data_IF_831751098979
#
_entry.id   IF_831751098979
#
_cell.length_a   1.000
_cell.length_b   1.000
_cell.length_c   1.000
_cell.angle_alpha   90.00
_cell.angle_beta   90.00
_cell.angle_gamma   90.00
#
_symmetry.space_group_name_H-M   'P 1'
#
loop_
_entity.id
_entity.type
_entity.pdbx_description
1 polymer ?
#
# COMPACT_ATOMS: atom_id res chain seq x y z
N UNK A 1 9.19 -1.51 4.72
CA UNK A 1 9.88 -2.03 5.93
C UNK A 1 9.40 -1.51 7.79
N UNK A 2 9.64 -2.62 8.54
CA UNK A 2 8.98 -2.04 9.78
C UNK A 2 10.24 -2.44 10.47
N UNK A 3 10.33 -1.48 11.63
CA UNK A 3 10.61 -1.57 13.38
C UNK A 3 10.39 -1.39 14.38
N UNK A 4 10.95 -2.78 15.34
CA UNK A 4 10.07 -2.22 16.77
C UNK A 4 11.25 -0.92 17.56
N UNK A 5 10.64 -0.15 18.20
CA UNK A 5 10.84 0.51 19.05
C UNK A 5 10.82 0.70 20.79
N UNK A 6 11.39 0.08 21.21
CA UNK A 6 11.51 -0.59 23.46
C UNK A 6 11.52 0.93 24.02
N UNK A 7 10.67 0.66 25.15
CA UNK A 7 10.95 1.81 26.12
C UNK A 7 10.24 3.49 25.48
N UNK A 8 9.66 3.26 24.60
CA UNK A 8 8.84 4.31 24.61
C UNK A 8 7.24 4.07 25.33
N UNK A 9 6.62 5.30 26.37
CA UNK A 9 5.38 5.43 26.79
C UNK A 9 4.76 6.66 26.13
N UNK A 10 3.79 5.22 25.30
CA UNK A 10 2.53 6.20 24.44
C UNK A 10 1.83 6.60 26.06
N UNK A 11 1.23 8.55 25.16
CA UNK A 11 0.47 8.85 26.07
C UNK A 11 -0.90 9.71 25.49
N UNK A 12 -1.81 9.51 26.19
CA UNK A 12 -3.17 10.11 25.61
C UNK A 12 -2.98 10.73 24.85
N UNK A 13 -3.48 11.36 24.02
CA UNK A 13 -3.37 12.79 23.09
C UNK A 13 -2.19 13.04 22.61
N UNK A 14 -1.07 12.42 22.40
CA UNK A 14 -0.25 12.99 21.80
C UNK A 14 0.61 11.24 21.07
N UNK A 15 1.10 12.23 19.43
CA UNK A 15 1.31 11.46 18.53
C UNK A 15 2.89 11.00 18.84
N UNK A 16 3.92 9.86 18.46
CA UNK A 16 5.02 9.72 18.18
C UNK A 16 5.78 10.06 17.12
N UNK A 17 6.75 11.03 16.92
CA UNK A 17 7.65 11.32 15.80
C UNK A 17 8.78 11.34 16.05
N UNK A 18 9.79 11.15 14.52
CA UNK A 18 10.97 11.79 14.99
C UNK A 18 11.44 13.10 14.28
N UNK A 19 12.27 13.64 15.00
CA UNK A 19 12.36 14.99 14.70
C UNK A 19 12.90 15.37 13.21
N UNK A 20 14.10 14.30 13.01
CA UNK A 20 14.57 14.03 11.34
C UNK A 20 14.59 12.45 11.14
N UNK A 21 14.16 12.87 9.68
CA UNK A 21 14.39 11.41 9.15
C UNK A 21 15.24 11.47 7.97
N UNK A 22 16.39 11.12 7.32
CA UNK A 22 17.03 11.13 6.27
C UNK A 22 17.10 9.55 5.72
N UNK A 23 16.42 9.96 4.43
CA UNK A 23 16.37 8.32 3.52
C UNK A 23 17.48 8.77 2.34
N UNK A 24 18.67 8.04 2.06
CA UNK A 24 19.67 8.21 1.27
C UNK A 24 19.50 6.74 0.77
N UNK A 25 19.65 6.69 -1.12
CA UNK A 25 19.99 5.57 -1.68
C UNK A 25 20.80 6.10 -2.73
N UNK A 26 22.21 4.96 -2.30
CA UNK A 26 23.42 5.16 -3.14
C UNK A 26 24.07 6.37 -2.77
N UNK A 27 23.77 6.59 -0.94
CA UNK A 27 24.52 8.18 -0.57
C UNK A 27 23.93 9.12 -1.35
N UNK A 28 22.59 9.34 -2.01
CA UNK A 28 21.91 10.10 -2.79
C UNK A 28 20.57 10.41 -1.85
N UNK A 29 20.48 11.82 -1.84
CA UNK A 29 18.67 12.17 -1.27
C UNK A 29 18.00 12.30 -2.30
N UNK A 30 16.65 12.12 -1.69
CA UNK A 30 15.50 12.38 -2.36
C UNK A 30 14.74 11.74 -2.78
N UNK A 31 14.82 10.54 -1.80
CA UNK A 31 14.16 8.62 -2.28
C UNK A 31 12.76 9.42 -2.05
N UNK A 32 11.79 8.75 -2.81
CA UNK A 32 10.33 8.91 -3.06
C UNK A 32 9.70 7.84 -1.59
N UNK A 33 9.57 8.32 -0.57
CA UNK A 33 9.13 7.61 0.82
C UNK A 33 8.04 7.89 1.64
N UNK A 34 7.34 7.32 1.93
CA UNK A 34 6.01 7.34 3.35
C UNK A 34 6.91 6.99 4.73
N UNK A 35 6.77 7.07 5.76
CA UNK A 35 7.01 6.87 6.82
C UNK A 35 5.97 7.01 8.37
N UNK A 36 6.28 6.47 8.98
CA UNK A 36 5.14 6.88 10.45
C UNK A 36 4.90 5.49 11.46
N UNK A 37 4.33 5.74 12.88
CA UNK A 37 3.90 5.04 13.64
C UNK A 37 2.86 3.89 12.99
N UNK A 38 2.72 2.54 13.42
CA UNK A 38 1.20 1.98 13.13
C UNK A 38 0.59 2.51 14.64
N UNK A 39 -0.82 2.67 13.80
CA UNK A 39 -2.13 3.29 14.94
C UNK A 39 -2.42 2.25 16.02
N UNK A 40 -3.05 2.69 17.13
CA UNK A 40 -2.83 2.08 18.22
C UNK A 40 -3.03 0.64 18.55
N UNK A 41 -4.09 -0.03 17.61
CA UNK A 41 -4.15 -1.67 17.51
C UNK A 41 -2.95 -2.20 17.49
N UNK A 42 -2.07 -1.87 17.59
CA UNK A 42 -0.81 -2.61 16.91
C UNK A 42 0.38 -2.18 18.25
N UNK A 43 -0.12 -1.75 19.55
CA UNK A 43 0.72 -0.93 20.44
C UNK A 43 0.89 -2.78 21.16
N UNK A 44 2.33 -3.56 21.26
CA UNK A 44 2.45 -4.58 21.62
C UNK A 44 1.76 -4.97 22.89
N UNK A 45 1.42 -5.92 23.56
CA UNK A 45 1.03 -6.21 25.20
C UNK A 45 2.23 -5.60 26.24
N UNK A 46 4.09 -5.30 25.35
CA UNK A 46 4.74 -4.49 26.39
C UNK A 46 4.96 -3.18 26.36
N UNK A 47 4.09 -2.60 25.57
CA UNK A 47 4.09 -1.29 24.91
C UNK A 47 5.06 -0.73 23.91
N UNK A 48 5.26 -1.23 23.43
CA UNK A 48 6.33 -1.57 22.37
C UNK A 48 5.37 -0.54 20.86
N UNK A 49 6.38 0.15 20.03
CA UNK A 49 6.20 0.91 19.20
C UNK A 49 6.38 0.27 17.83
N UNK A 50 5.51 0.16 17.10
CA UNK A 50 6.26 -0.79 15.77
C UNK A 50 6.24 1.33 14.74
N UNK A 51 7.29 1.44 14.06
CA UNK A 51 7.54 2.02 13.13
C UNK A 51 8.15 1.98 11.45
N UNK A 52 7.18 2.24 10.78
CA UNK A 52 7.02 1.74 9.19
C UNK A 52 8.11 3.20 7.71
N UNK A 53 8.57 2.07 7.29
CA UNK A 53 8.98 3.19 6.36
C UNK A 53 8.80 2.20 4.75
N UNK A 54 8.27 3.20 4.35
CA UNK A 54 7.74 2.60 2.48
C UNK A 54 8.49 3.66 1.32
N UNK A 55 8.74 3.13 0.40
CA UNK A 55 9.41 3.51 -0.87
C UNK A 55 8.54 3.08 -1.86
N UNK A 56 8.10 4.00 -2.63
CA UNK A 56 7.58 4.00 -3.99
C UNK A 56 8.02 4.39 -5.00
N UNK A 57 9.01 3.14 -6.09
CA UNK A 57 9.17 3.33 -6.98
C UNK A 57 8.27 3.05 -8.48
N UNK A 58 8.35 3.32 -9.67
CA UNK A 58 7.67 2.76 -10.46
C UNK A 58 8.51 1.69 -11.66
N UNK A 59 9.89 2.10 -11.28
CA UNK A 59 10.70 1.14 -11.92
C UNK A 59 10.54 -0.31 -11.15
N UNK A 60 10.25 -1.04 -12.20
CA UNK A 60 10.76 -2.78 -11.22
C UNK A 60 12.15 -2.87 -10.81
N UNK A 61 12.41 -3.55 -9.96
CA UNK A 61 13.48 -3.70 -9.34
C UNK A 61 14.48 -2.96 -9.08
N UNK A 62 14.25 -1.50 -8.71
CA UNK A 62 14.42 -0.26 -8.84
C UNK A 62 15.70 -0.01 -7.04
N UNK A 63 14.74 -0.84 -6.21
CA UNK A 63 16.32 -0.97 -5.10
C UNK A 63 16.41 -2.36 -5.00
N UNK A 64 16.41 -3.15 -6.22
CA UNK A 64 17.26 -4.17 -6.09
C UNK A 64 19.27 -3.49 -5.93
N UNK A 65 19.75 -4.10 -5.10
CA UNK A 65 21.65 -4.12 -5.14
C UNK A 65 21.71 -2.75 -4.81
N UNK A 66 20.59 -1.90 -4.18
CA UNK A 66 21.02 -0.74 -4.29
C UNK A 66 20.94 -0.46 -2.73
N UNK A 67 22.13 0.28 -2.34
CA UNK A 67 22.40 0.59 -0.79
C UNK A 67 21.51 2.08 -0.16
N UNK A 68 20.43 1.35 0.66
CA UNK A 68 19.57 2.28 1.34
C UNK A 68 20.27 2.44 2.36
N UNK A 69 20.23 3.71 3.09
CA UNK A 69 20.53 4.04 4.18
C UNK A 69 19.50 4.83 5.33
N UNK A 70 18.93 5.08 6.18
CA UNK A 70 17.98 5.60 6.90
C UNK A 70 18.73 6.41 8.26
N UNK A 71 18.72 7.39 8.36
CA UNK A 71 18.87 7.90 9.86
C UNK A 71 17.63 8.72 10.27
N UNK A 72 17.64 8.60 11.88
CA UNK A 72 16.59 8.57 12.19
C UNK A 72 17.46 9.62 13.77
N UNK A 73 16.67 10.85 13.97
CA UNK A 73 17.32 11.77 15.18
C UNK A 73 16.01 12.29 15.92
N UNK A 74 16.50 11.82 17.11
CA UNK A 74 15.46 12.20 18.09
C UNK A 74 14.10 11.56 18.38
N UNK A 75 13.83 10.78 18.98
CA UNK A 75 11.95 10.36 18.72
C UNK A 75 10.96 11.52 19.86
N UNK A 76 10.46 12.04 19.75
CA UNK A 76 9.45 12.83 20.90
C UNK A 76 7.91 12.93 20.15
N UNK A 77 7.24 13.76 21.10
CA UNK A 77 5.55 13.59 21.17
C UNK A 77 5.55 14.93 20.51
N UNK A 78 4.23 15.23 19.38
CA UNK A 78 3.53 16.24 19.28
C UNK A 78 2.01 15.85 19.94
N UNK A 79 1.27 16.94 20.20
CA UNK A 79 -0.10 16.87 20.69
C UNK A 79 -1.05 17.00 19.78
N UNK A 80 -2.03 16.29 19.49
CA UNK A 80 -2.96 16.15 18.59
C UNK A 80 -3.76 16.97 18.08
N UNK A 81 -4.10 17.53 19.37
CA UNK A 81 -4.80 18.99 18.65
C UNK A 81 -4.31 20.65 17.97
N UNK A 82 -3.08 20.34 18.69
CA UNK A 82 -2.16 21.81 18.30
C UNK A 82 -0.94 21.20 17.67
N UNK A 83 -0.71 20.07 17.20
CA UNK A 83 0.84 19.96 16.38
C UNK A 83 1.49 20.66 17.03
N UNK A 84 1.92 20.90 18.51
CA UNK A 84 2.95 21.61 19.51
C UNK A 84 3.76 20.52 19.97
N UNK A 85 5.24 20.28 19.66
CA UNK A 85 5.78 19.61 20.34
C UNK A 85 6.02 19.73 21.57
N UNK A 86 5.73 18.65 22.59
CA UNK A 86 5.98 18.17 23.60
C UNK A 86 7.50 18.16 24.29
N UNK A 87 8.71 18.97 24.78
CA UNK A 87 10.06 19.00 24.89
C UNK A 87 10.56 18.00 25.71
N UNK A 88 9.39 18.03 26.79
CA UNK A 88 9.80 16.71 27.74
C UNK A 88 9.85 15.40 27.66
N UNK A 89 8.73 15.13 26.58
CA UNK A 89 8.83 13.63 25.58
C UNK A 89 10.18 13.15 24.58
N UNK A 90 10.88 14.45 24.74
CA UNK A 90 11.97 13.87 23.70
C UNK A 90 13.25 12.98 24.37
N UNK A 91 13.43 12.14 23.43
CA UNK A 91 14.44 11.11 23.48
C UNK A 91 15.60 11.23 22.62
N UNK A 92 16.59 12.16 23.36
CA UNK A 92 17.63 12.05 22.49
C UNK A 92 18.23 10.76 21.62
N UNK A 93 18.49 11.00 20.38
CA UNK A 93 19.09 9.75 20.17
C UNK A 93 19.87 9.92 18.21
N UNK A 94 20.46 9.01 17.72
CA UNK A 94 21.15 8.78 16.31
C UNK A 94 21.07 7.26 15.91
N UNK A 95 19.80 7.13 15.17
CA UNK A 95 19.34 5.62 15.24
C UNK A 95 19.76 5.42 13.22
N UNK A 96 20.97 5.19 13.29
CA UNK A 96 21.35 4.73 11.73
C UNK A 96 21.30 3.09 11.32
N UNK A 97 20.32 2.82 10.24
CA UNK A 97 20.10 1.91 9.40
C UNK A 97 20.54 1.73 8.19
N UNK A 98 21.61 0.77 7.41
CA UNK A 98 21.97 1.04 6.67
C UNK A 98 21.78 -0.55 5.98
N UNK A 99 21.15 -1.36 4.61
CA UNK A 99 20.50 -2.50 3.81
C UNK A 99 20.50 -1.86 2.83
N UNK A 100 21.29 -3.56 2.23
CA UNK A 100 21.16 -3.77 0.60
C UNK A 100 20.54 -4.72 0.29
N UNK A 101 19.00 -4.36 -0.31
CA UNK A 101 17.88 -5.37 -0.63
C UNK A 101 18.76 -6.15 -1.88
N UNK A 102 18.97 -7.39 -1.29
CA UNK A 102 19.40 -8.51 -2.15
C UNK A 102 18.45 -9.25 -2.94
N UNK A 103 17.28 -8.56 -2.97
CA UNK A 103 15.65 -9.34 -3.50
C UNK A 103 15.83 -11.05 -2.99
N UNK A 104 15.79 -11.02 -1.79
CA UNK A 104 15.01 -12.37 -1.10
C UNK A 104 14.12 -13.16 -1.09
N UNK A 105 12.77 -12.15 -2.05
CA UNK A 105 11.70 -12.74 -2.25
C UNK A 105 11.32 -13.41 -3.16
N UNK A 106 11.03 -14.84 -3.06
CA UNK A 106 10.16 -15.38 -4.43
C UNK A 106 8.90 -14.19 -5.16
N UNK A 107 9.13 -13.40 -6.46
CA UNK A 107 8.20 -13.13 -7.06
C UNK A 107 7.76 -14.03 -7.94
N UNK A 108 6.29 -13.58 -7.73
CA UNK A 108 5.09 -14.90 -8.39
C UNK A 108 4.98 -13.85 -9.68
N UNK A 109 4.78 -14.41 -11.00
CA UNK A 109 4.37 -13.69 -12.25
C UNK A 109 3.22 -14.37 -12.64
N UNK A 110 2.05 -14.08 -13.21
CA UNK A 110 1.31 -14.35 -13.65
C UNK A 110 1.07 -13.59 -15.26
N UNK A 111 0.70 -14.11 -16.03
CA UNK A 111 0.16 -13.81 -17.76
C UNK A 111 -1.39 -14.31 -17.34
N UNK A 112 -2.18 -13.77 -17.75
CA UNK A 112 -3.64 -13.55 -17.82
C UNK A 112 -4.36 -13.27 -18.82
N UNK A 113 -5.32 -13.79 -19.23
CA UNK A 113 -6.44 -13.24 -19.81
C UNK A 113 -7.72 -13.45 -19.47
N UNK A 114 -8.17 -13.00 -18.33
CA UNK A 114 -9.22 -13.51 -17.51
C UNK A 114 -10.18 -12.06 -16.64
N UNK A 115 -11.37 -12.41 -17.17
CA UNK A 115 -12.40 -11.34 -16.64
C UNK A 115 -12.76 -11.03 -15.15
N UNK A 116 -12.45 -9.85 -14.91
CA UNK A 116 -13.01 -9.92 -13.27
C UNK A 116 -14.07 -9.56 -12.81
N UNK A 117 -14.93 -10.47 -12.47
CA UNK A 117 -16.17 -10.89 -12.39
C UNK A 117 -17.05 -10.63 -13.22
N UNK A 118 -17.96 -9.56 -13.54
CA UNK A 118 -19.02 -8.89 -14.32
C UNK A 118 -18.82 -7.81 -14.12
N UNK A 119 -17.30 -7.16 -13.56
CA UNK A 119 -16.93 -5.55 -13.80
C UNK A 119 -16.89 -5.15 -15.17
N UNK A 120 -16.08 -5.53 -16.05
CA UNK A 120 -16.04 -5.26 -17.30
C UNK A 120 -14.52 -4.95 -17.61
N UNK A 121 -13.74 -5.78 -16.01
CA UNK A 121 -12.28 -5.34 -17.00
C UNK A 121 -11.93 -6.82 -16.81
N UNK A 122 -10.48 -6.91 -17.58
CA UNK A 122 -9.97 -8.26 -18.10
C UNK A 122 -8.76 -7.61 -17.99
N UNK A 123 -8.43 -8.61 -16.72
CA UNK A 123 -6.70 -9.23 -16.02
C UNK A 123 -5.47 -9.59 -16.32
N UNK A 124 -4.71 -8.91 -16.97
CA UNK A 124 -3.73 -8.84 -18.15
C UNK A 124 -2.36 -9.70 -17.00
N UNK A 125 -1.64 -8.95 -16.05
CA UNK A 125 -0.52 -9.20 -15.39
C UNK A 125 -0.74 -9.22 -14.10
N UNK A 126 -0.63 -10.37 -13.47
CA UNK A 126 0.05 -9.68 -11.55
C UNK A 126 1.53 -10.26 -11.49
N UNK A 127 1.84 -9.47 -10.44
CA UNK A 127 2.96 -10.05 -9.89
C UNK A 127 2.87 -9.70 -8.24
N UNK A 128 3.42 -10.51 -7.45
CA UNK A 128 2.86 -11.11 -6.27
C UNK A 128 4.59 -10.77 -5.51
N UNK A 129 4.55 -10.37 -4.90
CA UNK A 129 5.94 -9.98 -4.25
C UNK A 129 5.52 -10.73 -2.12
N UNK A 130 6.10 -10.88 -1.49
CA UNK A 130 6.15 -11.14 0.13
C UNK A 130 5.45 -9.65 0.62
N UNK A 131 5.99 -8.28 -0.14
CA UNK A 131 5.22 -7.24 0.47
C UNK A 131 4.44 -6.76 -0.42
N UNK A 132 4.65 -6.96 -1.53
CA UNK A 132 3.61 -5.85 -2.18
C UNK A 132 2.68 -7.11 -3.41
N UNK A 133 1.62 -6.33 -4.14
CA UNK A 133 1.03 -6.49 -5.18
C UNK A 133 1.29 -5.35 -6.93
N UNK A 134 1.27 -6.14 -7.47
CA UNK A 134 1.24 -5.47 -8.96
C UNK A 134 -0.03 -6.33 -10.04
N UNK A 135 -0.82 -5.40 -10.79
CA UNK A 135 -1.32 -5.85 -11.51
C UNK A 135 -1.62 -4.82 -12.82
N UNK A 136 -2.14 -5.88 -14.31
CA UNK A 136 -2.42 -4.89 -15.03
C UNK A 136 -3.71 -5.42 -15.54
N UNK A 137 -4.56 -3.86 -16.20
CA UNK A 137 -5.97 -4.69 -16.47
C UNK A 137 -6.27 -4.25 -17.73
N UNK A 138 -6.97 -4.58 -19.02
CA UNK A 138 -8.26 -3.48 -19.72
C UNK A 138 -9.29 -3.20 -18.84
N UNK A 139 -9.27 -1.33 -18.62
CA UNK A 139 -10.32 -0.69 -17.76
C UNK A 139 -10.38 0.24 -19.07
N UNK A 140 -11.81 0.26 -19.78
CA UNK A 140 -12.04 1.17 -20.39
C UNK A 140 -12.26 2.86 -19.76
N UNK A 141 -12.05 3.82 -20.02
CA UNK A 141 -12.44 5.29 -19.30
C UNK A 141 -14.12 5.25 -19.76
N UNK A 142 -14.51 5.00 -18.66
CA UNK A 142 -16.14 5.24 -18.33
C UNK A 142 -16.90 6.20 -17.17
N UNK A 143 -18.08 6.84 -17.68
CA UNK A 143 -18.70 7.52 -16.72
C UNK A 143 -19.65 7.12 -15.98
N UNK A 144 -19.97 6.90 -14.97
CA UNK A 144 -21.07 6.40 -14.11
C UNK A 144 -21.86 7.82 -13.98
N UNK A 145 -23.28 7.94 -14.01
CA UNK A 145 -24.47 8.83 -13.70
C UNK A 145 -24.94 8.21 -12.79
N UNK A 146 -25.40 9.58 -11.82
CA UNK A 146 -26.12 9.07 -10.49
C UNK A 146 -27.21 9.69 -10.12
N UNK A 147 -27.86 10.13 -9.24
CA UNK A 147 -29.04 10.76 -8.92
C UNK A 147 -27.83 11.19 -7.67
N UNK A 148 -28.10 12.34 -6.98
CA UNK A 148 -27.64 12.85 -6.07
C UNK A 148 -28.56 14.06 -5.37
N UNK A 149 -28.89 14.01 -4.09
CA UNK A 149 -29.76 15.19 -3.17
C UNK A 149 -28.68 16.59 -3.14
N UNK A 150 -29.13 17.57 -3.97
CA UNK A 150 -28.43 18.76 -3.69
C UNK A 150 -28.62 19.73 -2.56
N UNK A 151 -28.01 20.45 -2.34
CA UNK A 151 -27.86 21.84 -0.93
C UNK A 151 -29.68 21.81 -0.32
N UNK A 152 -30.29 21.96 -1.65
CA UNK A 152 -31.56 22.39 -1.48
C UNK A 152 -32.88 21.06 -1.46
N UNK A 153 -32.66 20.09 -1.66
CA UNK A 153 -33.35 19.04 -1.62
C UNK A 153 -33.51 18.14 -3.06
N UNK A 154 -33.52 19.38 -3.97
CA UNK A 154 -33.35 18.72 -5.18
C UNK A 154 -32.62 17.28 -6.08
N UNK A 155 -33.08 16.70 -6.82
CA UNK A 155 -32.22 15.42 -7.28
C UNK A 155 -31.32 15.72 -8.58
N UNK A 156 -30.62 16.09 -8.25
CA UNK A 156 -29.85 16.36 -9.08
C UNK A 156 -28.74 15.10 -9.70
N UNK A 157 -28.15 15.14 -11.22
CA UNK A 157 -27.79 14.31 -11.86
C UNK A 157 -25.73 14.50 -11.58
N UNK A 158 -25.79 13.50 -11.41
CA UNK A 158 -23.72 13.73 -11.01
C UNK A 158 -23.11 13.00 -11.76
N UNK A 159 -22.58 13.20 -12.30
CA UNK A 159 -21.51 12.32 -13.11
C UNK A 159 -19.73 12.17 -12.75
N UNK A 160 -19.57 11.18 -12.64
CA UNK A 160 -18.11 10.77 -12.10
C UNK A 160 -17.73 9.66 -12.73
N UNK A 161 -16.21 9.72 -12.87
CA UNK A 161 -15.78 8.39 -13.31
C UNK A 161 -15.67 7.29 -12.73
N UNK A 162 -15.79 6.04 -13.67
CA UNK A 162 -15.76 4.93 -12.55
C UNK A 162 -14.71 4.29 -12.26
N UNK A 163 -14.14 4.18 -11.14
CA UNK A 163 -13.13 3.47 -10.53
C UNK A 163 -13.31 1.84 -11.21
N UNK A 164 -11.51 1.64 -11.37
CA UNK A 164 -11.59 0.39 -11.89
C UNK A 164 -11.55 -0.63 -10.43
N UNK A 165 -12.15 -2.24 -10.77
CA UNK A 165 -12.09 -2.96 -9.51
C UNK A 165 -10.78 -2.88 -8.83
N UNK A 166 -10.77 -2.47 -7.43
CA UNK A 166 -10.11 -2.57 -6.59
C UNK A 166 -9.33 -3.88 -6.15
N UNK A 167 -7.99 -3.87 -6.72
CA UNK A 167 -7.48 -5.00 -5.98
C UNK A 167 -7.65 -5.37 -4.24
N UNK A 168 -7.68 -5.91 -3.69
CA UNK A 168 -7.98 -5.68 -2.20
C UNK A 168 -7.42 -7.00 -1.27
N UNK A 169 -7.22 -7.96 -2.20
CA UNK A 169 -6.50 -9.28 -1.05
C UNK A 169 -6.53 -10.49 -1.83
N UNK A 170 -5.94 -11.25 -1.50
CA UNK A 170 -5.66 -12.77 -1.65
C UNK A 170 -6.31 -14.01 -1.00
N UNK A 171 -6.68 -15.50 -1.84
CA UNK A 171 -6.55 -16.05 -0.72
C UNK A 171 -5.62 -17.31 -1.00
N UNK A 172 -5.16 -18.34 0.14
CA UNK A 172 -4.26 -19.27 0.17
C UNK A 172 -4.84 -20.71 -0.22
N UNK A 173 -3.71 -21.23 -0.03
CA UNK A 173 -4.07 -22.18 -1.20
C UNK A 173 -4.83 -23.72 -0.06
N UNK A 174 -4.55 -23.06 1.86
CA UNK A 174 -5.54 -23.67 2.88
C UNK A 174 -6.53 -23.05 3.29
N UNK A 175 -6.88 -22.46 1.94
CA UNK A 175 -8.67 -21.41 2.37
C UNK A 175 -8.56 -20.31 3.28
N UNK A 176 -7.14 -19.87 4.29
CA UNK A 176 -7.22 -18.70 4.05
C UNK A 176 -7.49 -17.48 3.35
N UNK A 177 -8.02 -16.76 3.85
CA UNK A 177 -8.43 -15.18 3.06
C UNK A 177 -7.88 -13.66 3.67
N UNK A 178 -6.86 -13.24 2.65
CA UNK A 178 -6.60 -11.71 3.40
C UNK A 178 -7.45 -10.61 2.38
N UNK A 179 -8.37 -10.80 3.16
CA UNK A 179 -9.14 -9.54 2.03
C UNK A 179 -8.68 -7.65 1.56
N UNK A 180 -8.29 -7.81 3.01
CA UNK A 180 -7.59 -6.44 2.92
C UNK A 180 -6.09 -6.14 3.06
N UNK A 181 -5.66 -6.71 2.42
CA UNK A 181 -3.99 -7.29 1.88
C UNK A 181 -3.36 -5.95 1.81
N UNK A 182 -3.84 -5.25 0.54
CA UNK A 182 -3.46 -4.36 -0.63
C UNK A 182 -3.52 -2.62 0.40
N UNK A 183 -2.98 -2.82 1.64
CA UNK A 183 -3.57 -1.44 2.25
C UNK A 183 -2.42 -0.32 2.22
N UNK A 184 -1.22 -1.08 1.87
CA UNK A 184 0.44 0.06 1.86
C UNK A 184 0.40 1.13 0.67
N UNK A 185 0.78 1.68 1.10
CA UNK A 185 1.64 2.96 0.04
C UNK A 185 1.44 2.14 -1.62
N UNK A 186 1.33 2.88 -2.79
CA UNK A 186 1.32 2.84 -4.42
C UNK A 186 0.54 3.68 -4.80
N UNK A 187 0.70 3.25 -6.30
CA UNK A 187 -0.04 3.86 -7.18
C UNK A 187 -0.89 3.10 -7.95
N UNK A 188 -2.13 3.98 -8.66
CA UNK A 188 -2.94 3.12 -9.35
C UNK A 188 -3.53 4.55 -10.61
N UNK A 189 -3.95 3.82 -11.90
CA UNK A 189 -3.84 4.84 -12.79
C UNK A 189 -3.75 4.12 -14.75
N UNK A 190 -3.76 4.83 -15.47
CA UNK A 190 -3.91 4.62 -16.58
C UNK A 190 -2.38 4.45 -17.28
N UNK A 191 -1.89 3.58 -17.87
CA UNK A 191 -0.64 3.31 -18.66
C UNK A 191 -0.46 4.52 -19.84
N UNK A 192 -1.55 4.93 -19.68
CA UNK A 192 -1.53 6.01 -21.17
C UNK A 192 -2.65 6.94 -21.16
N UNK A 193 -1.78 8.63 -21.52
CA UNK A 193 -3.00 9.59 -20.82
C UNK A 193 -3.97 9.40 -22.45
N UNK A 194 -3.24 8.82 -23.89
CA UNK A 194 -4.78 8.56 -24.83
C UNK A 194 -5.68 8.11 -24.27
N UNK A 195 -6.78 8.97 -24.58
CA UNK A 195 -8.38 8.74 -24.73
C UNK A 195 -8.95 7.28 -24.71
N UNK A 196 -8.30 6.42 -25.64
CA UNK A 196 -8.61 4.89 -26.02
C UNK A 196 -8.09 4.25 -25.33
N UNK A 197 -7.10 4.22 -25.10
CA UNK A 197 -6.58 3.29 -23.73
C UNK A 197 -6.87 2.68 -22.72
N UNK A 198 -7.21 1.65 -22.66
CA UNK A 198 -7.76 0.93 -21.96
C UNK A 198 -7.17 0.58 -20.70
N UNK A 199 -5.63 -0.03 -21.04
CA UNK A 199 -4.86 -0.23 -20.30
C UNK A 199 -4.69 0.40 -19.19
N UNK A 200 -4.86 -0.34 -17.28
CA UNK A 200 -4.76 0.11 -16.06
C UNK A 200 -3.96 -0.42 -15.50
N UNK A 201 -3.08 0.22 -14.64
CA UNK A 201 -2.48 -0.59 -13.45
C UNK A 201 -2.68 -0.09 -12.03
N UNK A 202 -2.56 -1.52 -11.12
CA UNK A 202 -2.68 -0.90 -9.82
C UNK A 202 -0.99 -1.68 -9.09
N UNK A 203 -0.75 -0.93 -8.52
CA UNK A 203 0.87 -1.19 -7.37
C UNK A 203 0.16 -0.61 -6.32
N UNK A 204 0.22 -1.80 -5.20
CA UNK A 204 0.50 -1.56 -3.75
C UNK A 204 1.62 -2.03 -2.63
N UNK A 205 1.73 -1.93 -1.29
CA UNK A 205 2.42 -2.54 -0.58
C UNK A 205 1.15 -3.14 0.03
N UNK A 206 1.78 -4.66 0.51
CA UNK A 206 1.09 -5.12 1.69
C UNK A 206 0.88 -4.91 3.10
N UNK A 207 -0.10 -4.65 3.91
CA UNK A 207 -0.13 -4.50 5.45
C UNK A 207 0.96 -5.85 6.19
N UNK A 208 1.09 -6.55 5.57
CA UNK A 208 1.42 -7.71 5.99
C UNK A 208 2.02 -8.62 5.09
N UNK A 209 3.13 -9.45 5.12
CA UNK A 209 4.31 -10.29 4.65
C UNK A 209 2.70 -11.59 4.36
N UNK A 210 3.40 -11.80 2.99
CA UNK A 210 2.51 -13.15 2.18
C UNK A 210 3.78 -14.27 1.90
N UNK A 211 3.32 -15.88 2.13
CA UNK A 211 4.17 -16.28 0.79
C UNK A 211 3.34 -16.30 -1.16
N UNK A 212 4.05 -15.71 -1.59
CA UNK A 212 3.32 -15.87 -3.25
C UNK A 212 2.81 -17.30 -3.12
N UNK A 213 3.90 -17.99 -2.71
CA UNK A 213 3.74 -18.91 -3.17
C UNK A 213 2.35 -20.12 -3.11
N UNK A 214 2.01 -19.87 -1.91
CA UNK A 214 0.99 -20.25 -1.13
C UNK A 214 -0.47 -19.07 -1.69
N UNK A 215 -0.58 -18.59 -2.65
CA UNK A 215 -1.62 -17.89 -3.48
C UNK A 215 -2.11 -18.72 -4.18
N UNK A 216 -3.68 -18.52 -4.08
CA UNK A 216 -4.04 -19.23 -5.37
C UNK A 216 -5.27 -18.70 -6.11
N UNK A 217 -5.57 -17.45 -5.04
CA UNK A 217 -6.87 -16.72 -5.94
C UNK A 217 -6.18 -14.85 -5.47
N UNK A 218 -6.30 -13.79 -6.28
CA UNK A 218 -6.34 -12.90 -6.04
C UNK A 218 -7.86 -12.06 -5.63
N UNK A 219 -7.89 -10.94 -5.38
CA UNK A 219 -9.85 -10.42 -4.53
C UNK A 219 -9.14 -9.49 -5.16
N UNK A 220 -10.75 -8.97 -5.68
CA UNK A 220 -10.78 -7.20 -6.31
C UNK A 220 -12.66 -7.23 -5.50
N UNK A 221 -12.53 -6.00 -4.94
CA UNK A 221 -13.86 -5.14 -4.60
C UNK A 221 -15.09 -5.03 -5.88
N UNK A 222 -16.05 -5.58 -5.35
CA UNK A 222 -17.25 -5.62 -6.45
C UNK A 222 -17.97 -4.17 -6.18
N UNK A 223 -17.66 -3.08 -6.89
CA UNK A 223 -18.29 -1.80 -6.72
C UNK A 223 -19.63 -1.92 -6.70
N UNK A 224 -20.21 -2.94 -7.57
CA UNK A 224 -21.51 -2.49 -8.16
C UNK A 224 -22.27 -2.75 -7.16
N UNK A 225 -22.41 -4.67 -6.56
CA UNK A 225 -23.26 -5.54 -5.84
C UNK A 225 -22.67 -5.34 -4.13
N UNK A 226 -21.64 -5.36 -3.98
CA UNK A 226 -21.07 -4.91 -2.68
C UNK A 226 -20.27 -6.61 -2.93
N UNK A 227 -18.74 -6.83 -1.73
CA UNK A 227 -18.13 -7.82 -1.66
C UNK A 227 -16.80 -7.90 -2.94
N UNK A 228 -16.70 -8.90 -2.99
CA UNK A 228 -15.37 -9.24 -3.62
C UNK A 228 -15.84 -10.36 -4.85
N UNK A 229 -15.15 -9.78 -6.26
CA UNK A 229 -14.63 -10.89 -6.99
C UNK A 229 -13.74 -11.81 -6.68
N UNK A 230 -13.69 -13.11 -6.90
CA UNK A 230 -12.61 -13.79 -6.89
C UNK A 230 -11.99 -14.06 -8.14
N UNK A 231 -10.23 -14.14 -8.41
CA UNK A 231 -9.72 -14.47 -9.42
C UNK A 231 -8.80 -15.34 -9.39
N UNK A 232 -9.13 -16.77 -9.61
CA UNK A 232 -8.05 -18.09 -9.57
C UNK A 232 -6.47 -17.13 -10.55
N UNK A 233 -5.77 -17.28 -9.53
CA UNK A 233 -4.44 -17.74 -10.79
C UNK A 233 -3.58 -18.82 -10.73
N UNK A 234 -4.32 -19.29 -11.65
CA UNK A 234 -3.60 -20.27 -12.34
C UNK A 234 -1.73 -20.01 -13.44
N UNK A 235 -1.26 -21.31 -12.57
CA UNK A 235 0.06 -21.00 -13.24
C UNK A 235 -0.60 -21.15 -14.95
N UNK A 236 0.52 -20.47 -15.83
CA UNK A 236 0.25 -20.23 -17.21
C UNK A 236 0.49 -21.60 -18.20
N UNK A 237 -0.13 -21.61 -19.15
CA UNK A 237 -0.16 -23.06 -20.21
C UNK A 237 1.49 -22.85 -20.31
#
# INVERSE_FOLDING_TARGET
MGFQIDGYVSEENLSPEFEEIVVTVDGMDGANYSAGFYEEEETEENGSLSYWISMTEMQRGWALGRDIHVELKNLCSYEDETGELVPQSMTQGNWSFCWNLQGTGEIREWTLDVPVGDSGAVLHRVELSSASGYMECDWPRQREVRQAVGADGELTEISRWARAPRMCGVKLEDGTVYQDLFQGDGSEGYLSSEQESTGYYACRGNNRMIDPGKVVSLLFENTTDGGVYEVPLTDGP
#
